data_IF_949260504351
#
_entry.id   IF_949260504351
#
_cell.length_a   1.000
_cell.length_b   1.000
_cell.length_c   1.000
_cell.angle_alpha   90.00
_cell.angle_beta   90.00
_cell.angle_gamma   90.00
#
_symmetry.space_group_name_H-M   'P 1'
#
loop_
_entity.id
_entity.type
_entity.pdbx_description
1 polymer ?
#
# COMPACT_ATOMS: atom_id res chain seq x y z
N UNK A 1 0.23 -1.28 -0.87
CA UNK A 1 -0.86 -2.08 -0.35
C UNK A 1 -0.67 -3.50 -0.58
N UNK A 2 -0.17 -4.51 0.83
CA UNK A 2 -0.42 -5.72 0.73
C UNK A 2 -1.13 -6.48 0.16
N UNK A 3 -1.62 -7.46 -0.92
CA UNK A 3 -2.35 -7.89 -1.57
C UNK A 3 -2.09 -9.25 -1.14
N UNK A 4 -1.56 -9.65 -0.04
CA UNK A 4 -1.39 -11.45 -0.23
C UNK A 4 -2.76 -12.13 0.60
N UNK A 5 -3.22 -11.63 1.46
CA UNK A 5 -4.64 -11.65 2.06
C UNK A 5 -5.88 -11.15 1.61
N UNK A 6 -5.48 -10.45 0.50
CA UNK A 6 -6.59 -9.29 -0.07
C UNK A 6 -7.32 -10.30 -1.13
N UNK A 7 -6.26 -11.21 -1.84
CA UNK A 7 -6.37 -12.17 -2.90
C UNK A 7 -7.40 -13.61 -2.81
N UNK A 8 -8.36 -14.01 -3.35
CA UNK A 8 -8.86 -15.15 -2.85
C UNK A 8 -8.72 -16.31 -4.33
N UNK A 9 -7.82 -17.56 -3.78
CA UNK A 9 -7.49 -17.80 -2.19
C UNK A 9 -6.13 -17.18 -2.09
N UNK A 10 -5.87 -16.86 -0.71
CA UNK A 10 -4.94 -15.41 -0.41
C UNK A 10 -3.91 -16.31 -0.63
N UNK A 11 -2.91 -15.51 -1.42
CA UNK A 11 -1.53 -16.15 -0.84
C UNK A 11 -0.74 -16.57 0.30
N UNK A 12 0.00 -17.65 0.17
CA UNK A 12 0.48 -17.78 1.22
C UNK A 12 1.55 -16.80 2.12
N UNK A 13 1.41 -16.82 3.33
CA UNK A 13 2.10 -15.68 4.24
C UNK A 13 3.85 -15.64 3.69
N UNK A 14 4.12 -16.73 3.61
CA UNK A 14 5.35 -16.77 3.38
C UNK A 14 5.82 -16.93 1.64
N UNK A 15 4.94 -16.09 0.89
CA UNK A 15 5.07 -15.35 -0.29
C UNK A 15 6.38 -14.75 -0.15
N UNK A 16 7.61 -14.96 -0.87
CA UNK A 16 8.43 -13.69 -0.56
C UNK A 16 8.61 -13.42 -1.67
N UNK A 17 7.94 -13.38 -2.69
CA UNK A 17 8.13 -12.53 -3.75
C UNK A 17 7.12 -10.94 -3.80
N UNK A 18 7.18 -9.68 -4.46
CA UNK A 18 6.59 -8.62 -4.24
C UNK A 18 4.76 -9.00 -4.53
N UNK A 19 3.98 -8.65 -3.40
CA UNK A 19 2.55 -8.45 -3.83
C UNK A 19 2.47 -7.58 -2.91
N UNK A 20 2.21 -6.62 -3.70
CA UNK A 20 1.76 -5.11 -3.47
C UNK A 20 1.63 -4.29 -4.33
N UNK A 21 0.04 -3.57 -4.50
CA UNK A 21 0.04 -2.30 -5.10
C UNK A 21 -0.06 -0.93 -4.79
N UNK A 22 0.64 0.09 -4.95
CA UNK A 22 0.73 1.52 -4.70
C UNK A 22 -0.58 2.06 -5.14
N UNK A 23 -1.22 2.75 -4.15
CA UNK A 23 -2.56 3.12 -4.19
C UNK A 23 -2.93 4.65 -3.53
N UNK A 24 -3.30 5.72 -4.81
CA UNK A 24 -3.34 7.17 -4.80
C UNK A 24 -4.90 8.04 -4.77
N UNK A 25 -4.69 9.01 -3.98
CA UNK A 25 -5.79 9.24 -3.94
C UNK A 25 -5.26 11.05 -4.18
N UNK A 26 -5.85 11.48 -5.19
CA UNK A 26 -6.06 12.90 -5.54
C UNK A 26 -6.94 13.73 -4.70
N UNK A 27 -6.52 15.33 -4.25
CA UNK A 27 -6.91 16.03 -4.05
C UNK A 27 -6.30 17.74 -4.22
N UNK A 28 -7.26 18.58 -4.50
CA UNK A 28 -6.93 20.02 -3.79
C UNK A 28 -6.43 19.83 -2.28
N UNK A 29 -5.34 21.34 -3.02
CA UNK A 29 -4.72 21.79 -1.46
C UNK A 29 -6.40 22.70 -0.46
N UNK A 30 -7.00 23.27 -1.42
CA UNK A 30 -8.34 23.76 -0.57
C UNK A 30 -8.91 22.93 0.15
N UNK A 31 -8.96 21.90 -0.82
CA UNK A 31 -10.32 20.63 -0.21
C UNK A 31 -9.41 20.04 1.02
N UNK A 32 -8.64 19.93 1.20
CA UNK A 32 -7.30 19.22 2.14
C UNK A 32 -7.92 20.13 3.09
N UNK A 33 -7.45 21.62 3.34
CA UNK A 33 -7.18 22.81 4.03
C UNK A 33 -8.95 22.84 4.75
N UNK A 34 -9.70 22.67 4.18
CA UNK A 34 -11.02 23.03 4.14
C UNK A 34 -12.21 21.81 4.95
N UNK A 35 -11.54 20.71 4.59
CA UNK A 35 -12.41 19.55 5.74
C UNK A 35 -11.48 18.52 6.51
N UNK A 36 -10.23 19.17 6.34
CA UNK A 36 -9.04 18.76 7.63
C UNK A 36 -9.20 17.49 7.38
N UNK A 37 -8.44 16.77 8.63
CA UNK A 37 -7.62 15.29 8.42
C UNK A 37 -8.43 14.37 8.32
N UNK A 38 -9.67 14.47 9.36
CA UNK A 38 -10.75 13.33 9.23
C UNK A 38 -11.20 12.81 7.66
N UNK A 39 -11.37 13.76 7.04
CA UNK A 39 -11.93 13.59 5.62
C UNK A 39 -10.28 13.16 4.68
N UNK A 40 -9.71 13.44 5.00
CA UNK A 40 -8.23 12.89 3.84
C UNK A 40 -8.23 11.25 4.64
N UNK A 41 -8.13 11.19 5.64
CA UNK A 41 -7.87 10.04 6.47
C UNK A 41 -9.23 8.46 5.61
N UNK A 42 -10.84 9.70 5.79
CA UNK A 42 -11.76 8.57 5.00
C UNK A 42 -11.47 8.53 3.63
N UNK A 43 -10.79 9.56 2.82
CA UNK A 43 -10.51 9.27 1.30
C UNK A 43 -9.77 8.25 1.17
N UNK A 44 -8.31 8.36 2.41
CA UNK A 44 -7.60 6.87 1.98
C UNK A 44 -8.06 5.56 2.32
N UNK A 45 -9.03 5.55 3.82
CA UNK A 45 -10.28 4.80 3.21
C UNK A 45 -10.58 4.24 2.24
N UNK A 46 -11.78 4.84 2.19
CA UNK A 46 -11.99 4.40 0.54
C UNK A 46 -11.34 3.60 -0.23
N UNK A 47 -10.16 3.90 -0.23
CA UNK A 47 -9.28 3.40 -1.56
C UNK A 47 -8.69 1.65 -0.67
N UNK A 48 -8.45 1.83 0.51
CA UNK A 48 -7.88 0.84 1.58
C UNK A 48 -9.38 -0.45 1.35
N UNK A 49 -10.71 0.12 1.49
CA UNK A 49 -11.52 -0.82 1.37
C UNK A 49 -12.21 -1.44 0.15
N UNK A 50 -11.91 -0.43 -1.03
CA UNK A 50 -12.09 -1.09 -2.41
C UNK A 50 -11.19 -1.77 -3.21
N UNK A 51 -9.39 -2.08 -2.48
CA UNK A 51 -8.75 -2.88 -3.14
C UNK A 51 -8.80 -4.39 -2.73
N UNK A 52 -9.74 -4.99 -3.45
CA UNK A 52 -10.01 -6.17 -3.10
C UNK A 52 -9.36 -7.16 -4.20
N UNK A 53 -10.01 -9.08 -4.26
CA UNK A 53 -9.25 -9.75 -5.08
C UNK A 53 -9.65 -9.26 -6.56
N UNK A 54 -10.87 -8.72 -6.93
CA UNK A 54 -11.70 -8.39 -7.92
C UNK A 54 -10.54 -7.23 -8.91
N UNK A 55 -10.09 -6.67 -7.68
CA UNK A 55 -9.70 -4.99 -8.57
C UNK A 55 -8.13 -5.16 -8.56
N UNK A 56 -7.20 -6.10 -7.64
CA UNK A 56 -6.39 -6.53 -8.09
C UNK A 56 -5.83 -7.15 -9.17
N UNK A 57 -6.69 -7.72 -9.07
CA UNK A 57 -6.90 -8.67 -10.85
C UNK A 57 -7.20 -8.31 -12.11
N UNK A 58 -8.14 -7.25 -12.02
CA UNK A 58 -8.09 -6.31 -12.89
C UNK A 58 -7.03 -5.41 -13.26
N UNK A 59 -6.41 -4.79 -12.45
CA UNK A 59 -5.04 -4.19 -12.32
C UNK A 59 -4.21 -5.25 -13.20
N UNK A 60 -3.69 -6.42 -13.04
CA UNK A 60 -2.62 -7.46 -13.69
C UNK A 60 -3.21 -7.32 -14.77
N UNK A 61 -4.33 -8.23 -15.20
CA UNK A 61 -4.73 -8.21 -16.13
C UNK A 61 -4.51 -7.11 -17.57
N UNK A 62 -5.05 -6.41 -17.45
CA UNK A 62 -4.65 -4.99 -17.55
C UNK A 62 -3.49 -4.44 -18.09
N UNK A 63 -2.20 -4.58 -16.93
CA UNK A 63 -0.77 -4.56 -17.41
C UNK A 63 -0.02 -5.78 -18.48
N UNK A 64 -0.94 -6.90 -17.64
CA UNK A 64 -0.62 -8.20 -18.93
C UNK A 64 -0.56 -7.55 -20.68
N UNK A 65 -1.70 -7.13 -20.95
CA UNK A 65 -2.24 -6.64 -21.77
C UNK A 65 -1.37 -5.03 -22.36
N UNK A 66 -0.83 -4.32 -21.65
CA UNK A 66 0.02 -3.20 -21.87
C UNK A 66 1.02 -3.38 -20.69
N UNK A 67 1.84 -4.12 -20.60
CA UNK A 67 2.86 -3.76 -19.51
C UNK A 67 3.62 -2.57 -19.71
N UNK A 68 4.08 -2.03 -18.18
CA UNK A 68 4.91 -0.87 -18.31
C UNK A 68 5.44 -1.36 -16.92
N UNK A 69 6.79 -0.61 -16.73
CA UNK A 69 8.18 -1.31 -16.02
C UNK A 69 7.73 0.21 -15.01
N UNK A 70 7.02 0.01 -13.64
CA UNK A 70 6.92 0.48 -12.56
C UNK A 70 8.35 1.68 -12.16
N UNK A 71 7.92 3.14 -12.94
CA UNK A 71 8.95 3.78 -12.46
C UNK A 71 8.47 4.37 -11.13
N UNK A 72 8.90 4.48 -9.91
CA UNK A 72 8.26 5.18 -8.19
C UNK A 72 9.13 6.24 -8.49
N UNK A 73 10.08 6.99 -9.19
CA UNK A 73 10.40 8.46 -9.12
C UNK A 73 9.56 9.13 -10.31
N UNK A 74 9.02 8.91 -11.20
CA UNK A 74 8.09 9.53 -12.28
C UNK A 74 6.67 9.65 -11.65
N UNK A 75 6.26 8.84 -10.46
CA UNK A 75 5.24 9.24 -9.94
C UNK A 75 5.28 9.82 -8.78
N UNK A 76 6.25 10.33 -8.47
CA UNK A 76 6.61 11.55 -7.59
C UNK A 76 6.00 12.82 -7.72
N UNK A 77 4.65 12.94 -8.08
CA UNK A 77 3.99 14.23 -8.38
C UNK A 77 5.03 15.58 -6.98
N UNK A 78 5.31 16.60 -7.83
CA UNK A 78 5.94 17.48 -7.21
C UNK A 78 5.23 17.89 -5.86
N UNK A 79 3.75 17.39 -5.62
CA UNK A 79 3.03 17.81 -4.44
C UNK A 79 2.26 16.66 -3.64
N UNK A 80 3.00 15.63 -3.58
CA UNK A 80 2.89 14.37 -3.41
C UNK A 80 3.06 14.00 -2.17
N UNK A 81 2.55 13.32 -1.26
CA UNK A 81 3.15 12.04 0.13
C UNK A 81 3.20 10.95 -0.32
N UNK A 82 4.40 10.33 -0.34
CA UNK A 82 4.05 8.91 -0.20
C UNK A 82 4.24 8.42 1.01
N UNK A 83 3.09 7.31 1.29
CA UNK A 83 3.24 6.88 2.89
C UNK A 83 3.55 5.12 2.82
N UNK A 84 4.92 4.90 3.24
CA UNK A 84 5.22 3.93 3.06
C UNK A 84 4.95 3.41 4.65
N UNK A 85 5.91 2.24 4.84
CA UNK A 85 5.72 1.58 5.99
C UNK A 85 4.16 0.35 6.10
N UNK A 86 4.07 -0.97 7.25
CA UNK A 86 3.36 -1.42 7.88
C UNK A 86 3.40 -1.45 8.78
N UNK A 87 2.61 -1.43 9.75
CA UNK A 87 2.65 -1.41 11.51
C UNK A 87 1.84 -3.18 11.73
N UNK A 88 1.98 -3.68 10.63
CA UNK A 88 1.78 -5.25 10.50
C UNK A 88 3.00 -6.05 11.35
N UNK A 89 4.41 -5.30 10.87
CA UNK A 89 5.18 -6.31 10.05
C UNK A 89 5.96 -6.18 11.80
N UNK A 90 6.48 -7.34 12.47
CA UNK A 90 6.94 -7.36 13.78
C UNK A 90 8.23 -7.60 13.87
N UNK A 91 8.70 -5.97 13.99
CA UNK A 91 9.97 -5.53 14.14
C UNK A 91 10.63 -6.50 15.14
N UNK A 92 10.14 -6.08 16.41
CA UNK A 92 10.83 -6.26 17.51
C UNK A 92 10.24 -8.12 17.99
N UNK A 93 9.92 -8.70 16.39
CA UNK A 93 9.88 -9.97 16.73
C UNK A 93 11.08 -11.19 16.50
N UNK A 94 12.16 -10.62 16.11
CA UNK A 94 13.19 -11.35 15.82
C UNK A 94 14.07 -11.74 17.58
N UNK A 95 14.30 -12.36 17.40
CA UNK A 95 15.23 -12.80 19.39
C UNK A 95 16.32 -14.07 18.45
N UNK A 96 17.93 -13.51 18.98
CA UNK A 96 18.67 -14.84 18.44
C UNK A 96 19.47 -14.91 20.15
N UNK A 97 19.00 -14.83 21.05
CA UNK A 97 19.52 -15.69 22.17
C UNK A 97 20.36 -14.20 22.82
N UNK A 98 20.17 -12.98 22.53
CA UNK A 98 20.96 -11.57 23.18
C UNK A 98 19.83 -10.92 23.64
N UNK A 99 18.69 -11.38 23.94
CA UNK A 99 17.36 -10.80 23.84
C UNK A 99 16.69 -9.61 22.62
N UNK A 100 15.76 -9.67 23.05
CA UNK A 100 14.90 -8.92 22.20
C UNK A 100 15.46 -7.12 21.40
N UNK A 101 15.48 -6.74 20.58
CA UNK A 101 15.73 -5.71 19.90
C UNK A 101 14.76 -4.62 20.60
N UNK A 102 15.80 -3.20 20.80
CA UNK A 102 14.84 -2.45 22.13
C UNK A 102 15.14 -1.10 20.78
N UNK A 103 15.17 -1.28 19.57
CA UNK A 103 14.97 -0.43 18.64
C UNK A 103 15.47 -0.34 17.04
N UNK A 104 15.18 -0.13 16.37
CA UNK A 104 15.00 -0.34 14.61
C UNK A 104 15.49 1.15 14.25
#
# INVERSE_FOLDING_TARGET
MNNRSRLEPPLSPNYFGNSFQTETVMTTAGELHEHGLGWAAWKLNQVVVNHTDKSIRGFVNDWLRSPFVYQCLTHLYARSVLIGSSPRFNTYGNEFGLGKALTV
#
